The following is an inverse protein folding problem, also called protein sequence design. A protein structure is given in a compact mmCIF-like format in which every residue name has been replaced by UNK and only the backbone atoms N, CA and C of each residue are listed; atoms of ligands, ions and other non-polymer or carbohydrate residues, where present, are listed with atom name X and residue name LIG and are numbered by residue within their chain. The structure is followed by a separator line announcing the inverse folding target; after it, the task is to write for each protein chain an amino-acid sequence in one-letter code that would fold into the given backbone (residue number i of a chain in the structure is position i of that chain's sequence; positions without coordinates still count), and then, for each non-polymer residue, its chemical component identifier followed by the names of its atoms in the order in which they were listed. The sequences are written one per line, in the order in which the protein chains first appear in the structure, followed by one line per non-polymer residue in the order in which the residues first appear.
data_IF_771623049658
#
_entry.id   IF_771623049658
#
_cell.length_a   1.000
_cell.length_b   1.000
_cell.length_c   1.000
_cell.angle_alpha   90.00
_cell.angle_beta   90.00
_cell.angle_gamma   90.00
#
_symmetry.space_group_name_H-M   'P 1'
#
loop_
_entity.id
_entity.type
_entity.pdbx_description
1 polymer ?
#
# COMPACT_ATOMS: atom_id res chain seq x y z
N UNK A 1 6.78 -0.43 -40.40
CA UNK A 1 6.69 0.95 -39.43
C UNK A 1 7.34 0.34 -37.77
N UNK A 2 8.36 0.91 -36.94
CA UNK A 2 8.61 0.32 -35.82
C UNK A 2 7.79 0.98 -34.91
N UNK A 3 7.38 0.19 -33.97
CA UNK A 3 6.76 0.79 -32.77
C UNK A 3 7.47 1.09 -31.69
N UNK A 4 7.74 2.48 -31.72
CA UNK A 4 8.22 3.02 -30.32
C UNK A 4 7.55 2.85 -29.11
N UNK A 5 8.59 2.30 -28.05
CA UNK A 5 8.31 1.78 -26.94
C UNK A 5 8.81 3.21 -25.71
N UNK A 6 7.47 4.09 -25.97
CA UNK A 6 7.35 5.23 -25.18
C UNK A 6 6.59 5.60 -23.99
N UNK A 7 6.56 4.63 -23.00
CA UNK A 7 5.67 4.99 -21.78
C UNK A 7 6.78 5.22 -20.38
N UNK A 8 7.24 6.25 -20.66
CA UNK A 8 8.05 7.12 -19.58
C UNK A 8 7.01 8.25 -19.48
N UNK A 9 6.63 7.94 -18.03
CA UNK A 9 5.55 8.70 -17.44
C UNK A 9 6.47 10.08 -17.35
N UNK A 10 6.19 11.53 -17.74
CA UNK A 10 6.49 13.17 -17.96
C UNK A 10 6.69 14.01 -16.58
N UNK A 11 6.45 13.00 -15.07
CA UNK A 11 6.78 13.91 -14.28
C UNK A 11 6.01 14.72 -13.76
N UNK A 12 4.88 14.65 -14.30
CA UNK A 12 3.55 15.38 -13.97
C UNK A 12 2.60 13.99 -13.07
N UNK A 13 1.54 14.67 -11.80
CA UNK A 13 1.47 13.54 -11.07
C UNK A 13 0.86 12.46 -11.83
N UNK A 14 1.67 11.19 -11.82
CA UNK A 14 1.32 10.28 -12.43
C UNK A 14 -0.15 9.81 -11.75
N UNK A 15 -0.98 9.36 -12.81
CA UNK A 15 -2.22 8.77 -12.41
C UNK A 15 -2.51 7.64 -11.63
N UNK A 16 -0.89 7.45 -10.76
CA UNK A 16 -0.98 6.12 -9.60
C UNK A 16 -1.41 6.61 -8.27
N UNK A 17 -0.87 8.59 -8.27
CA UNK A 17 -1.24 8.88 -7.40
C UNK A 17 -2.94 9.69 -6.91
N UNK A 18 -3.60 9.46 -7.90
CA UNK A 18 -4.96 9.65 -8.27
C UNK A 18 -5.92 9.10 -7.42
N UNK A 19 -6.92 9.21 -6.47
CA UNK A 19 -7.84 8.58 -5.80
C UNK A 19 -8.71 8.05 -6.81
N UNK A 20 -9.33 7.07 -6.79
CA UNK A 20 -10.28 6.28 -7.23
C UNK A 20 -11.65 6.99 -7.20
N UNK A 21 -12.06 7.44 -8.32
CA UNK A 21 -13.64 7.97 -7.58
C UNK A 21 -14.79 7.50 -6.50
N UNK A 22 -14.85 8.05 -6.11
CA UNK A 22 -15.99 8.33 -4.92
C UNK A 22 -15.37 7.22 -3.98
N UNK A 23 -13.94 6.78 -3.62
CA UNK A 23 -13.39 6.63 -2.51
C UNK A 23 -13.30 7.65 -1.24
N UNK A 24 -14.15 6.96 0.07
CA UNK A 24 -14.12 7.53 1.16
C UNK A 24 -13.50 6.92 2.43
N UNK A 25 -12.97 5.76 2.39
CA UNK A 25 -12.21 5.01 3.04
C UNK A 25 -11.16 4.28 2.65
N UNK A 26 -9.91 3.71 3.75
CA UNK A 26 -8.83 3.32 3.41
C UNK A 26 -9.27 1.76 2.40
N UNK A 27 -10.31 1.14 3.27
CA UNK A 27 -10.58 0.05 2.50
C UNK A 27 -11.33 0.00 0.72
N UNK A 28 -11.69 0.71 0.58
CA UNK A 28 -11.85 0.71 -1.07
C UNK A 28 -10.61 1.05 -2.03
N UNK A 29 -9.53 1.89 -1.03
CA UNK A 29 -8.48 2.05 -1.74
C UNK A 29 -7.54 0.76 -1.54
N UNK A 30 -7.69 -0.07 -0.27
CA UNK A 30 -7.04 -1.40 -0.35
C UNK A 30 -7.81 -2.64 -1.79
N UNK A 31 -9.21 -2.20 -1.80
CA UNK A 31 -9.79 -3.23 -2.69
C UNK A 31 -9.56 -2.51 -4.26
N UNK A 32 -9.57 -1.52 -4.56
CA UNK A 32 -8.82 -0.95 -5.92
C UNK A 32 -7.25 -1.44 -6.15
N UNK A 33 -6.52 -1.24 -4.92
CA UNK A 33 -5.03 -1.47 -5.46
C UNK A 33 -5.08 -3.33 -5.16
N UNK A 34 -6.39 -3.93 -5.44
CA UNK A 34 -6.51 -4.88 -4.69
C UNK A 34 -5.08 -5.89 -3.94
N UNK A 35 -5.13 -5.24 -2.75
CA UNK A 35 -3.99 -5.80 -1.91
C UNK A 35 -4.17 -7.12 -1.11
N UNK A 36 -3.38 -7.88 -1.20
CA UNK A 36 -3.45 -8.64 -0.04
C UNK A 36 -3.62 -8.34 1.51
N UNK A 37 -3.62 -9.09 2.59
CA UNK A 37 -3.89 -9.30 3.62
C UNK A 37 -3.09 -8.17 4.51
N UNK A 38 -1.75 -8.96 4.28
CA UNK A 38 -0.23 -8.35 4.72
C UNK A 38 -0.34 -6.49 4.31
N UNK A 39 -0.24 -6.24 3.22
CA UNK A 39 -0.15 -5.04 2.59
C UNK A 39 -1.85 -3.95 3.19
N UNK A 40 -2.60 -4.73 3.08
CA UNK A 40 -3.64 -4.04 3.47
C UNK A 40 -3.43 -3.47 5.37
N UNK A 41 -2.95 -4.41 6.15
CA UNK A 41 -2.84 -4.10 7.19
C UNK A 41 -1.19 -3.40 7.45
N UNK A 42 -0.38 -3.01 6.45
CA UNK A 42 0.51 -1.65 6.74
C UNK A 42 -0.29 -0.89 6.32
N UNK A 43 -0.62 -0.62 5.30
CA UNK A 43 -1.54 0.53 4.82
C UNK A 43 -2.48 1.50 5.96
N UNK A 44 -3.05 0.54 6.48
CA UNK A 44 -4.17 0.69 7.32
C UNK A 44 -3.05 1.31 9.02
N UNK A 45 -2.05 0.53 9.01
CA UNK A 45 -1.13 0.83 10.22
C UNK A 45 -0.64 2.38 10.06
N UNK A 46 -0.02 2.43 8.88
CA UNK A 46 0.75 3.43 8.47
C UNK A 46 -0.18 5.00 8.24
N UNK A 47 -1.71 4.97 7.99
CA UNK A 47 -2.59 5.77 8.03
C UNK A 47 -2.99 6.33 8.91
N UNK A 48 -3.12 5.12 10.25
CA UNK A 48 -3.37 5.75 11.40
C UNK A 48 -1.85 6.07 12.12
N UNK A 49 -0.83 6.19 12.04
CA UNK A 49 0.51 6.07 12.63
C UNK A 49 0.52 7.09 13.88
N UNK A 50 0.35 6.23 15.57
CA UNK A 50 0.63 6.90 16.43
C UNK A 50 -1.15 7.79 16.84
N UNK A 51 -1.78 7.40 16.35
CA UNK A 51 -3.46 7.98 16.63
C UNK A 51 -3.90 7.45 17.56
N UNK A 52 -3.96 6.51 17.56
CA UNK A 52 -4.35 5.17 18.38
C UNK A 52 -4.42 5.73 19.97
N UNK A 53 -5.01 6.08 20.56
CA UNK A 53 -5.12 6.85 21.94
C UNK A 53 -4.52 5.38 22.80
N UNK A 54 -4.35 3.86 22.13
CA UNK A 54 -3.89 3.18 23.28
C UNK A 54 -2.86 2.54 22.41
N UNK A 55 -2.12 3.19 21.60
CA UNK A 55 -0.82 2.51 20.70
C UNK A 55 0.06 3.32 20.48
N UNK A 56 1.21 3.78 21.09
CA UNK A 56 2.88 4.39 20.69
C UNK A 56 3.16 4.18 19.38
N UNK A 57 3.71 5.19 18.52
CA UNK A 57 4.33 4.67 17.02
C UNK A 57 5.31 3.90 17.64
N UNK A 58 5.80 3.23 18.28
CA UNK A 58 6.55 1.97 18.45
C UNK A 58 5.71 0.88 18.27
N UNK A 59 4.39 0.51 18.84
CA UNK A 59 3.44 -0.42 18.56
C UNK A 59 3.25 -0.58 16.90
N UNK A 60 2.72 0.64 16.40
CA UNK A 60 2.31 0.72 14.65
C UNK A 60 3.49 0.39 14.10
N UNK A 61 4.98 0.94 14.22
CA UNK A 61 5.88 0.45 13.87
C UNK A 61 6.03 -1.04 13.58
N UNK A 62 6.43 -1.77 14.81
CA UNK A 62 5.89 -3.29 15.49
C UNK A 62 5.54 -3.65 14.06
N UNK A 63 3.93 -3.28 14.22
CA UNK A 63 2.90 -3.76 13.74
C UNK A 63 3.39 -4.01 12.36
N UNK A 64 3.69 -2.89 11.69
CA UNK A 64 4.37 -2.79 9.96
C UNK A 64 5.21 -3.53 9.95
N UNK A 65 6.43 -3.59 10.56
CA UNK A 65 7.48 -4.82 10.31
C UNK A 65 6.82 -6.34 10.38
N UNK A 66 5.70 -7.01 11.37
CA UNK A 66 5.68 -8.04 11.16
C UNK A 66 4.85 -8.75 9.94
N UNK A 67 4.17 -7.48 9.49
CA UNK A 67 3.35 -7.68 8.58
C UNK A 67 4.21 -7.40 7.10
N UNK A 68 5.11 -6.75 6.65
CA UNK A 68 6.56 -6.79 5.87
C UNK A 68 7.50 -8.25 5.83
N UNK A 69 7.38 -8.31 7.13
CA UNK A 69 8.33 -9.74 7.52
C UNK A 69 7.55 -11.05 6.49
N UNK A 70 6.43 -11.13 7.16
CA UNK A 70 5.19 -11.82 6.21
C UNK A 70 4.79 -11.85 4.86
N UNK A 71 5.12 -10.92 4.41
CA UNK A 71 5.10 -10.37 2.99
C UNK A 71 6.41 -10.90 1.89
N UNK A 72 7.44 -10.39 2.38
CA UNK A 72 8.36 -10.97 2.36
C UNK A 72 8.99 -12.65 2.29
N UNK A 73 8.05 -13.36 3.35
CA UNK A 73 8.12 -14.87 3.25
C UNK A 73 7.15 -15.08 2.23
N UNK A 74 6.11 -14.83 2.12
CA UNK A 74 5.35 -15.03 0.60
C UNK A 74 5.80 -14.96 -0.37
N UNK A 75 6.53 -13.62 -0.72
CA UNK A 75 6.99 -13.64 -1.96
C UNK A 75 8.65 -14.34 -2.27
N UNK A 76 9.29 -14.67 -0.95
CA UNK A 76 10.10 -15.81 -1.52
C UNK A 76 9.55 -17.15 -1.12
N UNK A 77 8.57 -17.24 -0.96
CA UNK A 77 8.19 -18.96 -0.97
C UNK A 77 7.16 -18.93 -1.88
N UNK A 78 7.07 -18.47 -3.32
CA UNK A 78 6.03 -19.08 -4.35
C UNK A 78 6.04 -20.09 -4.37
N UNK A 79 4.70 -20.61 -4.42
CA UNK A 79 3.99 -21.73 -5.24
C UNK A 79 3.85 -22.03 -6.13
#
# INVERSE_FOLDING_TARGET
MKKNNSNRSDGSTASYYELPPKAKELQHLISYKNMNAQIGEIFRSCYRYGQSSHSDQLRDAKKIKFYIDAEIERLQSPS
#
